data_IF_312864125646
#
_entry.id   IF_312864125646
#
_cell.length_a   1.000
_cell.length_b   1.000
_cell.length_c   1.000
_cell.angle_alpha   90.00
_cell.angle_beta   90.00
_cell.angle_gamma   90.00
#
_symmetry.space_group_name_H-M   'P 1'
#
loop_
_entity.id
_entity.type
_entity.pdbx_description
1 polymer ?
#
# COMPACT_ATOMS: atom_id res chain seq x y z
N UNK A 1 12.14 5.57 5.63
CA UNK A 1 12.73 6.42 4.57
C UNK A 1 14.13 5.20 4.05
N UNK A 2 13.67 4.88 2.30
CA UNK A 2 14.07 4.15 2.00
C UNK A 2 15.35 5.12 0.93
N UNK A 3 16.70 4.24 1.65
CA UNK A 3 18.00 5.44 1.91
C UNK A 3 18.54 5.00 -0.10
N UNK A 4 17.83 3.52 -0.49
CA UNK A 4 18.05 4.59 -2.23
C UNK A 4 17.22 5.33 -3.18
N UNK A 5 16.66 6.41 -2.68
CA UNK A 5 16.47 7.34 -3.15
C UNK A 5 17.07 8.56 -3.03
N UNK A 6 18.32 8.43 -1.81
CA UNK A 6 19.25 8.93 -1.71
C UNK A 6 20.28 9.15 -2.28
N UNK A 7 20.67 7.64 -2.40
CA UNK A 7 21.62 7.33 -3.36
C UNK A 7 21.71 7.33 -4.82
N UNK A 8 23.29 7.80 -4.87
CA UNK A 8 23.77 7.94 -6.86
C UNK A 8 24.85 6.99 -6.96
N UNK A 9 24.88 6.33 -8.12
CA UNK A 9 26.11 6.19 -8.79
C UNK A 9 27.30 6.98 -8.31
N UNK A 10 28.49 6.13 -8.11
CA UNK A 10 29.69 6.33 -7.04
C UNK A 10 29.84 7.27 -5.48
N UNK A 11 28.61 7.18 -4.76
CA UNK A 11 28.48 7.15 -3.70
C UNK A 11 29.42 6.05 -2.78
N UNK A 12 29.52 6.19 -1.71
CA UNK A 12 30.27 5.27 -1.03
C UNK A 12 29.49 5.12 0.48
N UNK A 13 29.16 3.96 0.12
CA UNK A 13 28.56 2.95 1.50
C UNK A 13 29.01 2.05 2.05
N UNK A 14 28.36 1.78 3.75
CA UNK A 14 28.85 0.88 4.24
C UNK A 14 27.51 -0.16 4.83
N UNK A 15 28.06 -1.18 4.98
CA UNK A 15 27.09 -2.21 5.25
C UNK A 15 27.33 -2.34 6.67
N UNK A 16 25.93 -2.38 7.38
CA UNK A 16 25.29 -2.58 8.62
C UNK A 16 24.13 -3.61 8.74
N UNK A 17 24.31 -4.71 8.55
CA UNK A 17 23.40 -5.75 8.56
C UNK A 17 22.99 -6.61 10.01
N UNK A 18 21.88 -6.03 10.31
CA UNK A 18 21.64 -6.40 11.78
C UNK A 18 21.54 -7.80 12.00
N UNK A 19 21.80 -8.53 12.94
CA UNK A 19 21.85 -9.64 13.21
C UNK A 19 20.90 -10.69 13.21
N UNK A 20 19.74 -9.98 13.19
CA UNK A 20 17.91 -10.74 12.83
C UNK A 20 18.35 -10.81 11.15
N UNK A 21 18.04 -9.77 10.40
CA UNK A 21 18.16 -10.54 8.79
C UNK A 21 19.39 -10.96 8.20
N UNK A 22 20.40 -10.75 9.08
CA UNK A 22 21.82 -12.02 8.60
C UNK A 22 20.62 -13.46 8.58
N UNK A 23 20.13 -13.89 9.59
CA UNK A 23 19.41 -15.22 9.84
C UNK A 23 18.49 -15.31 8.86
N UNK A 24 17.70 -14.25 8.40
CA UNK A 24 16.50 -14.54 7.08
C UNK A 24 17.17 -14.07 6.07
N UNK A 25 18.36 -14.18 5.48
CA UNK A 25 18.81 -14.13 3.92
C UNK A 25 20.09 -14.86 4.22
N UNK A 26 20.47 -15.43 2.55
CA UNK A 26 21.73 -15.55 2.36
C UNK A 26 22.77 -14.73 1.59
N UNK A 27 21.80 -13.78 1.21
CA UNK A 27 22.53 -12.03 0.41
C UNK A 27 23.39 -11.71 1.35
N UNK A 28 23.73 -11.53 2.60
CA UNK A 28 24.74 -10.95 3.44
C UNK A 28 25.87 -11.75 4.36
N UNK A 29 25.40 -13.51 3.97
CA UNK A 29 26.28 -14.43 5.21
C UNK A 29 27.66 -13.66 5.04
N UNK A 30 28.01 -13.76 3.71
CA UNK A 30 30.02 -13.53 3.74
C UNK A 30 30.00 -11.32 3.49
N UNK A 31 29.11 -10.94 3.68
CA UNK A 31 29.53 -9.35 3.70
C UNK A 31 29.60 -8.90 5.39
N UNK A 32 30.48 -9.00 6.00
CA UNK A 32 31.15 -8.60 7.33
C UNK A 32 30.21 -6.75 7.43
N UNK A 33 29.96 -6.59 9.02
CA UNK A 33 29.45 -5.42 9.08
C UNK A 33 30.89 -4.28 8.80
N UNK A 34 30.36 -3.18 8.61
CA UNK A 34 31.34 -2.31 8.43
C UNK A 34 32.48 -2.34 6.91
N UNK A 35 31.81 -3.08 6.63
CA UNK A 35 32.44 -3.82 4.79
C UNK A 35 32.05 -2.70 3.94
N UNK A 36 32.66 -1.47 3.16
CA UNK A 36 32.43 -0.89 2.34
C UNK A 36 32.43 -1.28 1.20
N UNK A 37 31.57 -0.01 0.33
CA UNK A 37 31.48 -0.52 -1.38
C UNK A 37 30.82 0.46 -1.85
N UNK A 38 31.18 0.83 -3.31
CA UNK A 38 30.89 2.01 -3.97
C UNK A 38 29.58 1.63 -4.72
N UNK A 39 28.21 2.59 -4.61
CA UNK A 39 26.93 2.37 -5.55
C UNK A 39 27.60 2.36 -7.06
N UNK A 40 27.21 1.34 -7.67
CA UNK A 40 27.34 0.71 -9.00
C UNK A 40 26.36 0.72 -9.78
N UNK A 41 24.94 0.42 -9.39
CA UNK A 41 23.87 0.42 -10.16
C UNK A 41 22.63 0.45 -9.34
N UNK A 42 21.40 0.25 -9.78
CA UNK A 42 20.44 -0.14 -9.42
C UNK A 42 19.20 -1.15 -9.78
N UNK A 43 18.93 -1.69 -9.04
CA UNK A 43 17.71 -2.92 -9.55
C UNK A 43 16.85 -2.12 -9.87
N UNK A 44 15.83 -2.25 -11.05
CA UNK A 44 14.50 -1.75 -11.79
C UNK A 44 13.47 -2.59 -10.89
N UNK A 45 12.33 -2.06 -10.07
CA UNK A 45 11.53 -2.53 -9.27
C UNK A 45 10.01 -2.25 -9.71
N UNK A 46 9.26 -3.17 -10.61
CA UNK A 46 7.92 -2.71 -11.29
C UNK A 46 7.33 -3.02 -10.05
N UNK A 47 6.41 -2.36 -9.82
CA UNK A 47 5.58 -1.80 -8.57
C UNK A 47 3.92 -2.31 -9.20
N UNK A 48 2.74 -2.93 -8.81
CA UNK A 48 1.71 -2.93 -9.35
C UNK A 48 0.67 -2.30 -8.21
N UNK A 49 0.02 -0.62 -8.75
CA UNK A 49 -0.82 -0.26 -7.50
C UNK A 49 -2.29 -0.79 -7.84
N UNK A 50 -2.63 -1.42 -6.92
CA UNK A 50 -3.79 -1.87 -6.98
C UNK A 50 -5.12 -0.90 -7.25
N UNK A 51 -6.51 -1.50 -7.79
CA UNK A 51 -7.84 -0.81 -7.67
C UNK A 51 -8.30 -0.69 -6.24
N UNK A 52 -7.97 -0.57 -5.23
CA UNK A 52 -8.25 -0.96 -4.27
C UNK A 52 -7.21 -0.39 -2.94
N UNK A 53 -7.45 0.00 -1.47
CA UNK A 53 -6.58 1.25 -0.85
C UNK A 53 -5.46 1.84 -1.74
N UNK A 54 -6.36 2.98 -2.45
CA UNK A 54 -5.64 4.03 -3.34
C UNK A 54 -5.09 4.26 -2.34
N UNK A 55 -3.75 5.04 -1.97
CA UNK A 55 -3.54 6.23 -1.14
C UNK A 55 -3.15 7.38 -1.74
N UNK A 56 -1.94 6.97 -3.23
CA UNK A 56 -1.52 7.93 -3.91
C UNK A 56 -1.21 8.22 -5.20
N UNK A 57 -1.15 7.17 -6.11
CA UNK A 57 -1.00 6.56 -7.35
C UNK A 57 -2.13 6.30 -7.74
N UNK A 58 -2.66 6.41 -9.02
CA UNK A 58 -4.23 6.27 -9.64
C UNK A 58 -3.45 4.17 -9.96
N UNK A 59 -4.26 3.68 -9.80
CA UNK A 59 -4.09 2.21 -10.66
C UNK A 59 -3.18 2.06 -11.82
N UNK A 60 -2.51 0.86 -11.60
CA UNK A 60 -1.59 0.60 -12.56
C UNK A 60 0.06 0.29 -12.76
N UNK A 61 0.63 -0.16 -13.68
CA UNK A 61 1.90 -0.97 -13.44
C UNK A 61 3.05 0.34 -12.98
N UNK A 62 3.80 0.58 -12.19
CA UNK A 62 4.82 1.65 -11.93
C UNK A 62 6.45 0.68 -11.92
N UNK A 63 7.46 1.82 -12.61
CA UNK A 63 8.35 1.51 -12.27
C UNK A 63 9.35 2.30 -11.66
N UNK A 64 9.90 1.94 -10.15
CA UNK A 64 11.17 2.81 -9.52
C UNK A 64 12.30 2.30 -9.38
N UNK A 65 13.03 3.05 -8.54
CA UNK A 65 14.57 2.65 -8.32
C UNK A 65 14.03 1.07 -7.46
N UNK A 66 14.34 0.07 -7.55
CA UNK A 66 14.47 -0.98 -6.31
C UNK A 66 16.05 -0.62 -5.40
N UNK A 67 16.14 -2.02 -5.31
CA UNK A 67 17.57 -2.05 -4.49
C UNK A 67 18.97 -1.86 -4.73
N UNK A 68 19.83 -1.39 -4.17
CA UNK A 68 21.30 -0.91 -4.78
C UNK A 68 21.87 -1.90 -5.05
N UNK A 69 22.97 -1.44 -5.37
CA UNK A 69 23.75 -2.47 -6.49
C UNK A 69 24.83 -1.96 -6.32
N UNK A 70 25.85 -2.77 -4.97
CA UNK A 70 27.13 -2.24 -4.39
C UNK A 70 28.40 -2.42 -4.70
N UNK A 71 29.31 -2.16 -5.54
CA UNK A 71 30.40 -2.60 -6.19
C UNK A 71 31.64 -2.70 -4.81
N UNK A 72 32.13 -4.14 -4.11
CA UNK A 72 32.63 -4.58 -3.09
C UNK A 72 34.38 -4.13 -4.20
N UNK A 73 35.32 -4.39 -2.97
CA UNK A 73 36.68 -4.36 -2.66
C UNK A 73 37.12 -5.29 -3.55
N UNK A 74 36.59 -6.37 -3.28
CA UNK A 74 36.93 -7.62 -3.57
C UNK A 74 35.99 -7.96 -5.26
N UNK A 75 35.92 -7.16 -5.87
CA UNK A 75 34.73 -7.31 -7.21
C UNK A 75 33.75 -7.82 -7.21
N UNK A 76 33.11 -8.26 -6.07
CA UNK A 76 31.69 -8.77 -6.29
C UNK A 76 30.85 -6.94 -6.23
N UNK A 77 29.41 -7.71 -6.92
CA UNK A 77 28.42 -7.07 -6.67
C UNK A 77 27.33 -7.33 -5.87
N UNK A 78 27.10 -6.71 -4.65
CA UNK A 78 26.08 -7.53 -3.60
C UNK A 78 24.64 -6.15 -3.69
N UNK A 79 23.60 -6.98 -3.51
CA UNK A 79 22.77 -5.64 -3.52
C UNK A 79 22.76 -4.75 -1.74
N UNK A 80 22.35 -3.39 -1.63
CA UNK A 80 22.67 -2.56 -0.73
C UNK A 80 20.62 -2.83 -0.42
N UNK A 81 20.17 -3.34 0.27
CA UNK A 81 18.89 -2.69 0.77
C UNK A 81 19.15 -1.30 2.36
N UNK A 82 17.88 -1.66 2.83
CA UNK A 82 18.16 -1.33 4.01
C UNK A 82 19.09 -1.62 4.75
N UNK A 83 20.27 -2.20 4.51
CA UNK A 83 20.69 -2.29 5.44
C UNK A 83 22.95 -2.01 4.67
N UNK A 84 22.71 -0.59 4.33
CA UNK A 84 23.45 -0.01 3.52
C UNK A 84 23.47 1.24 4.58
N UNK A 85 24.39 2.74 4.54
CA UNK A 85 24.53 3.67 4.79
C UNK A 85 24.73 4.65 3.95
N UNK A 86 25.08 5.47 4.05
CA UNK A 86 26.05 6.61 3.64
C UNK A 86 27.36 6.72 4.15
N UNK A 87 28.67 6.90 3.95
CA UNK A 87 29.58 7.49 4.49
C UNK A 87 29.99 8.69 4.69
N UNK A 88 29.36 9.52 4.04
CA UNK A 88 29.10 10.70 3.99
C UNK A 88 27.77 10.86 4.38
N UNK A 89 27.88 11.57 5.71
CA UNK A 89 26.89 11.84 6.14
C UNK A 89 25.92 12.97 6.63
N UNK A 90 27.05 14.13 5.68
CA UNK A 90 26.76 15.27 5.86
C UNK A 90 25.81 15.53 4.12
N UNK A 91 26.29 14.86 3.01
CA UNK A 91 25.93 14.81 1.95
C UNK A 91 24.44 13.84 2.62
N UNK A 92 24.06 13.12 3.05
CA UNK A 92 23.21 12.44 3.39
C UNK A 92 21.97 12.83 4.12
N UNK A 93 22.33 13.70 4.98
CA UNK A 93 21.37 15.37 5.39
C UNK A 93 20.82 15.77 4.22
N UNK A 94 21.96 16.57 3.63
CA UNK A 94 21.74 17.52 2.88
C UNK A 94 20.38 17.08 1.45
N UNK A 95 20.88 16.09 1.03
CA UNK A 95 20.34 15.18 -0.13
C UNK A 95 18.54 15.01 0.57
N UNK A 96 18.64 14.43 2.00
CA UNK A 96 17.47 14.11 2.72
C UNK A 96 16.38 15.32 2.74
N UNK A 97 17.10 16.55 3.27
CA UNK A 97 16.28 17.95 3.45
C UNK A 97 15.93 18.09 1.64
N UNK A 98 16.52 17.92 0.97
CA UNK A 98 15.97 18.39 -0.96
C UNK A 98 14.93 17.25 -1.51
N UNK A 99 14.92 16.26 -1.12
CA UNK A 99 14.01 15.23 -0.87
C UNK A 99 12.32 15.48 -0.39
N UNK A 100 12.60 16.21 0.62
CA UNK A 100 11.26 16.54 1.67
C UNK A 100 10.51 17.11 0.65
N UNK A 101 9.55 17.09 0.41
CA UNK A 101 8.06 18.12 -0.24
C UNK A 101 8.34 19.09 1.63
N UNK A 102 7.59 20.12 0.84
CA UNK A 102 6.98 20.96 1.84
C UNK A 102 6.15 20.16 3.01
N UNK A 103 5.28 19.56 2.79
CA UNK A 103 3.95 18.70 3.43
C UNK A 103 5.42 17.77 4.40
N UNK A 104 6.61 17.32 3.83
CA UNK A 104 7.66 16.27 4.71
C UNK A 104 7.74 14.99 4.03
N UNK A 105 6.65 14.92 3.47
CA UNK A 105 6.27 13.73 2.42
C UNK A 105 7.43 13.31 1.54
N UNK A 106 8.05 12.09 1.65
CA UNK A 106 9.20 11.53 0.76
C UNK A 106 8.34 10.58 -0.78
N UNK A 107 8.45 11.80 -1.74
CA UNK A 107 7.79 10.76 -2.47
C UNK A 107 8.61 10.34 -3.40
N UNK A 108 8.86 9.00 -3.58
CA UNK A 108 9.71 8.14 -4.50
C UNK A 108 9.06 8.36 -6.25
N UNK A 109 9.67 9.26 -6.82
CA UNK A 109 9.04 8.99 -7.80
C UNK A 109 9.19 7.86 -8.50
N UNK A 110 7.49 7.73 -9.13
CA UNK A 110 7.53 6.09 -9.67
C UNK A 110 7.20 6.96 -11.12
N UNK A 111 7.48 5.89 -11.87
CA UNK A 111 7.08 6.52 -13.52
C UNK A 111 5.87 5.13 -13.91
N UNK A 112 4.92 5.80 -14.33
CA UNK A 112 3.94 5.04 -14.99
C UNK A 112 4.00 4.19 -16.00
N UNK A 113 4.64 2.93 -15.91
CA UNK A 113 4.58 1.93 -17.32
C UNK A 113 3.21 1.62 -18.13
N UNK A 114 2.08 1.90 -17.37
CA UNK A 114 1.29 0.99 -18.29
C UNK A 114 -0.27 0.95 -17.10
N UNK A 115 -1.63 0.22 -17.62
CA UNK A 115 -2.30 -0.15 -17.05
C UNK A 115 -2.01 -2.00 -16.27
N UNK A 116 -3.07 -1.65 -15.21
CA UNK A 116 -2.69 -3.25 -14.36
C UNK A 116 -2.83 -4.51 -15.45
N UNK A 117 -2.02 -5.32 -15.51
CA UNK A 117 -2.45 -6.75 -16.23
C UNK A 117 -4.04 -7.26 -16.22
N UNK A 118 -4.76 -7.56 -17.13
CA UNK A 118 -5.90 -7.87 -17.39
C UNK A 118 -5.98 -9.33 -16.55
N UNK A 119 -7.41 -9.30 -15.57
CA UNK A 119 -7.95 -10.18 -14.85
C UNK A 119 -9.14 -10.82 -15.41
N UNK A 120 -9.34 -12.24 -15.10
CA UNK A 120 -10.80 -12.72 -15.01
C UNK A 120 -11.71 -12.19 -14.19
N UNK A 121 -11.22 -11.92 -13.09
CA UNK A 121 -12.17 -11.04 -11.79
C UNK A 121 -10.94 -9.60 -11.37
N UNK A 122 -11.96 -9.18 -10.63
CA UNK A 122 -11.46 -8.00 -9.97
C UNK A 122 -11.68 -7.70 -8.58
N UNK A 123 -11.12 -6.83 -7.50
CA UNK A 123 -11.59 -7.20 -6.20
C UNK A 123 -13.16 -6.72 -6.29
N UNK A 124 -13.41 -7.24 -4.99
CA UNK A 124 -14.76 -7.15 -4.57
C UNK A 124 -15.98 -8.20 -5.69
N UNK A 125 -15.73 -8.48 -6.57
CA UNK A 125 -16.05 -9.30 -7.77
C UNK A 125 -16.70 -10.86 -6.31
N UNK A 126 -17.90 -10.91 -6.38
CA UNK A 126 -18.49 -12.39 -5.85
C UNK A 126 -18.24 -13.38 -6.78
N UNK A 127 -17.61 -14.29 -6.69
CA UNK A 127 -17.10 -15.88 -6.76
C UNK A 127 -17.61 -17.00 -6.46
N UNK A 128 -17.24 -17.92 -7.38
CA UNK A 128 -17.42 -19.39 -6.81
C UNK A 128 -16.42 -19.96 -6.89
N UNK A 129 -15.31 -20.39 -5.68
CA UNK A 129 -13.91 -20.95 -5.54
C UNK A 129 -14.14 -22.59 -5.26
N UNK A 130 -13.65 -23.25 -6.48
CA UNK A 130 -13.54 -24.61 -6.57
C UNK A 130 -12.36 -25.33 -6.01
N UNK A 131 -12.05 -25.99 -4.64
CA UNK A 131 -10.61 -26.05 -4.03
C UNK A 131 -10.32 -27.54 -4.70
N UNK A 132 -8.90 -27.86 -4.88
CA UNK A 132 -8.66 -29.12 -5.40
C UNK A 132 -8.92 -30.15 -4.63
N UNK A 133 -7.65 -29.29 -3.62
CA UNK A 133 -7.20 -30.29 -2.60
C UNK A 133 -8.28 -31.43 -1.38
N UNK A 134 -9.34 -30.65 -1.52
CA UNK A 134 -10.58 -31.29 -0.84
C UNK A 134 -12.00 -31.75 -1.88
N UNK A 135 -11.82 -30.94 -2.73
CA UNK A 135 -13.24 -30.66 -3.76
C UNK A 135 -14.25 -30.01 -3.19
N UNK A 136 -13.85 -29.06 -1.99
CA UNK A 136 -14.89 -27.80 -0.98
C UNK A 136 -15.09 -26.85 -2.27
N UNK A 137 -16.64 -26.18 -2.33
CA UNK A 137 -16.65 -25.50 -3.33
C UNK A 137 -17.46 -24.27 -2.42
N UNK A 138 -17.29 -22.85 -2.53
CA UNK A 138 -17.57 -21.82 -1.49
C UNK A 138 -17.88 -20.55 -2.59
N UNK A 139 -18.86 -19.91 -2.24
CA UNK A 139 -19.14 -18.78 -2.32
C UNK A 139 -18.18 -17.46 -1.64
N UNK A 140 -17.53 -16.75 -2.39
CA UNK A 140 -16.52 -15.73 -1.86
C UNK A 140 -16.37 -14.18 -2.26
N UNK A 141 -15.39 -13.58 -1.74
CA UNK A 141 -15.30 -12.32 -2.40
C UNK A 141 -13.77 -11.73 -2.44
N UNK A 142 -13.12 -11.43 -3.99
CA UNK A 142 -12.21 -11.43 -4.23
C UNK A 142 -11.57 -9.76 -3.23
N UNK A 143 -10.51 -9.88 -2.08
CA UNK A 143 -9.96 -9.35 -1.42
C UNK A 143 -8.91 -8.45 -1.74
N UNK A 144 -8.39 -9.54 -2.76
CA UNK A 144 -6.96 -8.41 -3.17
C UNK A 144 -6.00 -9.65 -4.49
N UNK A 145 -5.63 -8.52 -5.47
CA UNK A 145 -4.74 -9.61 -6.35
C UNK A 145 -3.63 -9.13 -6.31
N UNK A 146 -2.76 -10.24 -5.90
CA UNK A 146 -1.37 -10.06 -5.71
C UNK A 146 -0.05 -10.39 -6.83
N UNK A 147 -0.28 -9.17 -8.12
CA UNK A 147 -0.12 -9.19 -9.25
C UNK A 147 1.39 -9.55 -9.40
N UNK A 148 2.41 -9.54 -8.37
CA UNK A 148 3.70 -9.48 -8.08
C UNK A 148 3.43 -11.81 -8.18
N UNK A 149 2.64 -12.05 -8.15
CA UNK A 149 2.75 -13.41 -8.23
C UNK A 149 2.05 -14.10 -9.38
N UNK A 150 1.47 -13.64 -11.03
CA UNK A 150 0.59 -13.68 -11.24
C UNK A 150 1.05 -14.69 -12.32
N UNK A 151 2.41 -14.10 -12.90
CA UNK A 151 3.21 -15.34 -13.90
C UNK A 151 4.24 -16.74 -12.77
N UNK A 152 3.87 -16.42 -11.96
CA UNK A 152 4.70 -16.89 -11.03
C UNK A 152 4.34 -18.46 -10.86
N UNK A 153 5.18 -19.55 -11.00
CA UNK A 153 4.62 -21.49 -10.39
C UNK A 153 4.94 -21.96 -9.58
N UNK A 154 4.66 -22.74 -8.89
CA UNK A 154 5.30 -23.40 -8.06
C UNK A 154 6.17 -24.00 -8.18
N UNK A 155 7.05 -25.42 -7.53
CA UNK A 155 8.16 -25.90 -7.50
C UNK A 155 7.60 -27.27 -8.40
N UNK A 156 6.25 -27.50 -8.41
CA UNK A 156 5.70 -28.64 -8.79
C UNK A 156 5.21 -28.40 -10.93
N UNK A 157 5.47 -26.74 -10.92
CA UNK A 157 4.95 -26.09 -12.35
C UNK A 157 3.28 -25.49 -11.93
N UNK A 158 2.49 -25.67 -11.21
CA UNK A 158 1.23 -25.26 -10.49
C UNK A 158 1.36 -23.83 -11.01
N UNK A 159 0.54 -23.28 -10.88
CA UNK A 159 0.60 -21.69 -11.30
C UNK A 159 0.75 -21.12 -9.93
N UNK A 160 0.80 -20.06 -9.15
CA UNK A 160 0.95 -19.31 -8.02
C UNK A 160 -0.46 -19.14 -7.53
N UNK A 161 -1.26 -19.01 -6.53
CA UNK A 161 -2.27 -18.72 -5.99
C UNK A 161 -2.32 -16.96 -5.91
N UNK A 162 -2.45 -16.46 -6.54
CA UNK A 162 -2.26 -15.01 -6.36
C UNK A 162 -3.95 -14.05 -6.28
N UNK A 163 -4.37 -14.83 -5.93
CA UNK A 163 -6.05 -14.49 -5.60
C UNK A 163 -6.01 -14.44 -4.23
N UNK A 164 -6.29 -13.61 -3.08
CA UNK A 164 -7.00 -13.42 -2.14
C UNK A 164 -8.50 -13.07 -1.76
N UNK A 165 -9.20 -14.56 -1.69
CA UNK A 165 -10.44 -14.94 -1.27
C UNK A 165 -10.80 -14.73 -0.06
N UNK A 166 -11.71 -14.43 0.34
CA UNK A 166 -12.39 -14.04 1.75
C UNK A 166 -13.79 -14.44 1.68
N UNK A 167 -14.21 -15.69 2.84
CA UNK A 167 -15.50 -16.19 2.92
C UNK A 167 -16.18 -15.29 3.42
N UNK A 168 -17.28 -15.00 3.57
CA UNK A 168 -18.48 -13.76 3.47
C UNK A 168 -18.64 -14.16 5.28
N UNK A 169 -18.40 -15.02 6.24
CA UNK A 169 -18.41 -15.14 7.03
C UNK A 169 -17.26 -14.46 8.29
N UNK A 170 -16.15 -14.37 7.45
CA UNK A 170 -15.06 -13.90 7.67
C UNK A 170 -13.82 -14.35 7.30
N UNK A 171 -12.38 -14.18 7.38
CA UNK A 171 -11.17 -15.32 7.19
C UNK A 171 -10.98 -15.05 5.67
N UNK A 172 -9.77 -15.27 4.88
CA UNK A 172 -9.09 -15.58 3.62
C UNK A 172 -8.31 -16.32 3.53
N UNK A 173 -8.28 -17.06 2.42
CA UNK A 173 -6.97 -18.16 1.75
C UNK A 173 -6.81 -16.98 0.44
N UNK A 174 -5.79 -17.94 -0.15
CA UNK A 174 -5.73 -17.83 -1.32
C UNK A 174 -6.14 -19.20 -2.73
N UNK A 175 -6.49 -18.25 -3.78
CA UNK A 175 -6.63 -19.33 -4.54
C UNK A 175 -5.64 -18.52 -6.16
N UNK A 176 -6.01 -20.07 -7.17
CA UNK A 176 -5.55 -20.01 -8.16
C UNK A 176 -6.95 -19.52 -9.34
N UNK A 177 -6.43 -18.67 -10.35
CA UNK A 177 -7.16 -18.22 -11.13
C UNK A 177 -8.10 -19.59 -11.69
N UNK A 178 -7.86 -20.70 -11.80
CA UNK A 178 -8.10 -21.67 -12.70
C UNK A 178 -9.26 -22.20 -11.53
N UNK A 179 -9.06 -21.84 -10.85
CA UNK A 179 -10.09 -22.32 -9.54
C UNK A 179 -11.47 -21.23 -8.99
N UNK A 180 -11.15 -20.43 -10.09
CA UNK A 180 -12.66 -19.31 -9.73
C UNK A 180 -13.39 -19.51 -10.81
N UNK A 181 -14.80 -19.11 -10.35
CA UNK A 181 -15.91 -19.01 -11.32
C UNK A 181 -16.70 -17.58 -10.92
N UNK A 182 -16.29 -16.62 -11.99
CA UNK A 182 -17.09 -15.30 -11.93
C UNK A 182 -18.53 -15.43 -11.42
N UNK A 183 -19.18 -15.16 -10.50
CA UNK A 183 -20.82 -14.80 -9.98
C UNK A 183 -21.23 -13.78 -10.09
N UNK A 184 -20.57 -12.55 -9.68
CA UNK A 184 -21.41 -11.14 -9.88
C UNK A 184 -20.09 -10.10 -9.72
N UNK A 185 -20.05 -9.01 -10.73
CA UNK A 185 -19.00 -8.08 -10.48
C UNK A 185 -19.73 -7.12 -9.27
N UNK A 186 -18.54 -7.05 -8.59
CA UNK A 186 -18.22 -6.33 -7.80
C UNK A 186 -18.05 -4.79 -7.97
N UNK A 187 -18.17 -4.06 -6.73
CA UNK A 187 -18.28 -2.37 -7.00
C UNK A 187 -17.08 -1.84 -7.43
N UNK A 188 -15.84 -2.64 -7.15
CA UNK A 188 -14.52 -1.43 -8.14
C UNK A 188 -14.91 -1.67 -9.50
N UNK A 189 -15.10 -2.89 -9.76
CA UNK A 189 -15.46 -3.00 -11.24
C UNK A 189 -16.18 -2.15 -12.28
N UNK A 190 -17.64 -2.24 -11.77
CA UNK A 190 -18.48 -1.47 -12.28
C UNK A 190 -18.21 0.27 -11.68
N UNK A 191 -17.65 1.09 -10.66
CA UNK A 191 -16.89 2.11 -10.54
C UNK A 191 -15.78 2.35 -12.39
N UNK A 192 -15.34 1.53 -12.19
CA UNK A 192 -14.14 1.88 -13.23
C UNK A 192 -14.54 1.89 -14.85
N UNK A 193 -16.26 0.66 -14.88
CA UNK A 193 -16.23 0.44 -16.10
C UNK A 193 -18.15 1.27 -15.79
N UNK A 194 -18.19 2.69 -15.41
CA UNK A 194 -19.32 3.67 -15.11
C UNK A 194 -20.47 2.85 -15.22
N UNK A 195 -20.61 1.30 -14.64
CA UNK A 195 -21.43 1.07 -14.13
C UNK A 195 -22.30 1.66 -12.75
N UNK A 196 -23.52 1.50 -12.84
CA UNK A 196 -24.58 1.70 -11.47
C UNK A 196 -23.80 1.11 -10.36
N UNK A 197 -23.22 1.44 -9.28
CA UNK A 197 -23.20 1.48 -7.57
C UNK A 197 -24.19 0.69 -6.97
N UNK A 198 -24.13 -0.27 -5.77
CA UNK A 198 -25.12 -0.78 -5.46
C UNK A 198 -24.64 -0.80 -3.69
N UNK A 199 -24.79 0.04 -2.87
CA UNK A 199 -24.37 -0.23 -1.76
C UNK A 199 -25.98 -0.34 -0.99
N UNK A 200 -25.44 -1.21 0.53
CA UNK A 200 -26.87 -1.74 1.36
C UNK A 200 -26.71 -0.97 2.03
N UNK A 201 -25.85 0.10 2.92
CA UNK A 201 -25.99 1.28 2.94
C UNK A 201 -24.81 2.45 3.14
N UNK A 202 -24.72 3.62 3.63
CA UNK A 202 -23.89 4.68 3.95
C UNK A 202 -22.91 4.76 4.14
N UNK A 203 -22.52 3.66 5.18
CA UNK A 203 -20.96 2.99 5.48
C UNK A 203 -20.70 2.03 4.41
N UNK A 204 -21.20 1.34 3.92
CA UNK A 204 -20.49 0.71 2.75
C UNK A 204 -20.32 1.83 1.97
N UNK A 205 -20.89 2.31 1.41
CA UNK A 205 -20.46 3.57 0.57
C UNK A 205 -19.54 4.74 0.85
N UNK A 206 -19.23 4.71 1.62
CA UNK A 206 -18.36 5.84 2.01
C UNK A 206 -17.04 4.92 2.21
N UNK A 207 -17.19 3.52 2.63
CA UNK A 207 -15.89 2.71 2.85
C UNK A 207 -15.27 2.29 1.71
N UNK A 208 -16.27 2.11 0.48
CA UNK A 208 -16.09 1.96 -0.64
C UNK A 208 -14.94 2.77 -1.25
N UNK A 209 -15.70 4.39 -0.92
CA UNK A 209 -15.16 5.55 -1.57
C UNK A 209 -13.53 5.70 -1.32
N UNK A 210 -13.47 5.46 -0.21
CA UNK A 210 -12.12 5.43 1.10
C UNK A 210 -10.91 4.52 0.34
N UNK A 211 -11.64 3.26 -0.37
CA UNK A 211 -11.06 1.72 -0.73
C UNK A 211 -10.42 2.86 -2.06
N UNK A 212 -11.24 3.32 -2.76
CA UNK A 212 -10.59 3.88 -4.59
C UNK A 212 -10.17 4.90 -4.18
N UNK A 213 -9.87 5.78 -3.32
CA UNK A 213 -8.86 6.81 -3.57
C UNK A 213 -9.70 7.96 -3.27
N UNK A 214 -11.19 8.22 -3.13
CA UNK A 214 -11.71 9.03 -3.09
C UNK A 214 -11.95 9.80 -1.89
N UNK A 215 -11.19 9.88 -1.41
CA UNK A 215 -10.96 10.59 0.05
C UNK A 215 -9.41 11.10 0.12
N UNK A 216 -8.94 12.02 1.00
CA UNK A 216 -8.32 12.71 1.11
C UNK A 216 -7.98 12.75 2.89
N UNK A 217 -6.65 12.04 3.40
CA UNK A 217 -6.47 12.75 4.67
C UNK A 217 -5.87 14.05 5.21
N UNK A 218 -6.75 14.52 6.43
CA UNK A 218 -6.63 15.78 6.50
C UNK A 218 -5.91 16.37 8.14
N UNK A 219 -4.36 17.28 7.89
CA UNK A 219 -3.65 17.06 8.67
C UNK A 219 -4.72 18.30 9.67
N UNK A 220 -4.48 17.89 11.03
CA UNK A 220 -5.07 18.87 12.32
C UNK A 220 -3.83 20.03 11.82
N UNK A 221 -4.87 21.07 11.55
CA UNK A 221 -4.55 22.51 11.68
C UNK A 221 -3.31 23.09 12.85
N UNK A 222 -3.91 22.09 14.23
CA UNK A 222 -3.28 23.16 15.19
C UNK A 222 -1.63 22.21 14.88
N UNK A 223 -1.07 20.79 14.97
CA UNK A 223 -0.24 20.60 15.19
C UNK A 223 0.65 20.16 13.43
N UNK A 224 -0.18 20.22 12.94
CA UNK A 224 -0.01 19.84 11.37
C UNK A 224 0.34 18.25 10.98
N UNK A 225 -0.12 17.65 11.84
CA UNK A 225 -0.24 15.89 12.10
C UNK A 225 -1.14 15.32 11.52
N UNK A 226 -1.34 13.90 11.06
CA UNK A 226 -2.37 13.12 10.64
C UNK A 226 -3.07 12.76 11.99
N UNK A 227 -3.10 13.00 13.08
CA UNK A 227 -3.34 12.43 14.33
C UNK A 227 -4.30 13.52 14.93
N UNK A 228 -5.50 12.91 15.40
CA UNK A 228 -6.86 13.73 15.88
C UNK A 228 -7.15 13.32 17.09
N UNK A 229 -8.04 13.97 17.84
CA UNK A 229 -8.45 13.78 18.98
C UNK A 229 -9.79 13.91 18.32
N UNK A 230 -11.02 12.96 19.24
CA UNK A 230 -11.75 13.06 18.94
C UNK A 230 -12.80 14.31 18.90
N UNK A 231 -12.49 15.08 19.98
CA UNK A 231 -12.81 16.52 19.92
C UNK A 231 -12.59 17.37 18.77
N UNK A 232 -11.65 17.26 18.67
CA UNK A 232 -10.84 17.90 17.40
C UNK A 232 -11.38 17.48 16.15
N UNK A 233 -11.60 16.26 15.85
CA UNK A 233 -12.03 15.55 14.67
C UNK A 233 -13.80 15.99 14.92
N UNK A 234 -14.35 16.33 15.46
CA UNK A 234 -15.99 16.20 15.67
C UNK A 234 -15.98 17.98 15.57
N UNK A 235 -15.23 18.60 16.29
CA UNK A 235 -15.32 19.84 15.87
C UNK A 235 -15.16 20.23 14.66
N UNK A 236 -14.22 19.82 13.97
CA UNK A 236 -13.82 19.67 12.14
C UNK A 236 -14.75 19.27 11.29
N UNK A 237 -15.36 18.34 11.65
CA UNK A 237 -16.84 17.62 11.17
C UNK A 237 -18.09 19.04 11.14
N UNK A 238 -17.95 19.71 12.57
CA UNK A 238 -19.16 20.56 12.47
C UNK A 238 -18.60 22.08 11.76
N UNK A 239 -17.82 22.02 11.55
CA UNK A 239 -17.21 23.24 10.82
C UNK A 239 -16.82 23.00 9.34
N UNK A 240 -17.00 21.66 8.81
CA UNK A 240 -17.17 21.37 7.53
C UNK A 240 -15.70 21.38 6.72
N UNK A 241 -14.99 21.05 7.71
CA UNK A 241 -13.48 20.86 7.42
C UNK A 241 -13.00 19.36 6.80
N UNK A 242 -13.69 18.81 7.43
CA UNK A 242 -13.16 17.17 7.30
C UNK A 242 -15.14 16.49 7.17
N UNK A 243 -15.01 15.21 6.30
CA UNK A 243 -16.62 15.14 6.10
C UNK A 243 -16.70 13.64 7.25
N UNK A 244 -15.29 12.79 7.42
CA UNK A 244 -15.31 11.47 8.71
C UNK A 244 -13.89 11.25 9.22
N UNK A 245 -14.17 10.03 9.59
CA UNK A 245 -12.88 9.70 10.23
C UNK A 245 -12.59 8.37 9.89
N UNK A 246 -11.32 7.67 10.23
CA UNK A 246 -10.93 6.24 10.44
C UNK A 246 -10.32 6.63 11.67
N UNK A 247 -10.43 4.92 13.00
CA UNK A 247 -9.58 4.96 14.00
C UNK A 247 -8.44 4.29 13.27
N UNK A 248 -7.55 4.80 13.09
CA UNK A 248 -6.31 3.28 13.36
C UNK A 248 -5.63 2.68 14.40
N UNK A 249 -5.28 1.53 14.63
CA UNK A 249 -4.92 0.70 15.62
C UNK A 249 -3.51 1.53 16.67
N UNK A 250 -2.88 2.38 15.62
CA UNK A 250 -1.62 2.43 15.61
C UNK A 250 -0.35 1.43 15.22
N UNK A 251 0.64 1.78 15.66
CA UNK A 251 2.09 1.06 15.26
C UNK A 251 2.72 1.39 16.29
N UNK A 252 3.69 -0.08 16.70
CA UNK A 252 4.60 -0.11 17.68
C UNK A 252 4.41 0.94 18.87
N UNK A 253 3.29 0.57 19.57
CA UNK A 253 3.28 1.30 20.92
C UNK A 253 3.06 2.98 20.78
N UNK A 254 2.62 3.10 19.38
CA UNK A 254 1.52 4.42 19.64
C UNK A 254 0.26 3.65 19.65
N UNK A 255 -0.56 4.36 20.33
CA UNK A 255 -1.97 4.25 20.61
C UNK A 255 -2.42 4.55 19.57
N UNK A 256 -3.85 4.29 19.38
CA UNK A 256 -4.86 4.27 18.48
C UNK A 256 -4.84 5.64 18.14
N UNK A 257 -4.77 6.37 17.13
CA UNK A 257 -5.18 7.37 16.41
C UNK A 257 -6.47 7.68 15.67
N UNK A 258 -6.37 8.95 15.46
CA UNK A 258 -8.15 9.09 14.27
C UNK A 258 -7.12 9.78 13.45
N UNK A 259 -7.58 9.58 11.94
CA UNK A 259 -7.01 9.85 11.06
C UNK A 259 -8.79 10.74 9.98
N UNK A 260 -8.43 12.19 10.24
CA UNK A 260 -9.64 12.36 9.67
C UNK A 260 -9.57 12.85 8.28
N UNK A 261 -10.46 12.65 7.29
CA UNK A 261 -10.84 12.19 6.06
C UNK A 261 -12.11 13.35 5.38
N UNK A 262 -11.50 13.74 4.03
CA UNK A 262 -12.51 14.67 3.16
C UNK A 262 -12.65 13.77 1.58
N UNK A 263 -13.57 13.49 1.82
CA UNK A 263 -14.39 12.97 0.34
C UNK A 263 -14.37 13.75 -0.66
N UNK A 264 -14.19 13.43 -1.26
CA UNK A 264 -13.99 14.11 -3.20
C UNK A 264 -15.45 14.67 -3.04
N UNK A 265 -16.34 13.88 -3.28
CA UNK A 265 -17.54 13.84 -3.45
C UNK A 265 -18.14 14.55 -1.86
N UNK A 266 -18.24 16.27 -2.52
CA UNK A 266 -19.04 16.94 -1.23
C UNK A 266 -20.38 16.69 -0.86
N UNK A 267 -21.01 15.90 -2.13
CA UNK A 267 -22.65 15.69 -1.47
C UNK A 267 -22.39 14.55 -0.48
N UNK A 268 -22.07 13.66 -0.62
CA UNK A 268 -21.73 12.04 0.16
C UNK A 268 -20.74 12.38 0.72
N UNK A 269 -19.55 13.17 1.20
CA UNK A 269 -19.28 14.22 1.94
C UNK A 269 -19.78 14.76 3.46
N UNK A 270 -20.85 15.23 2.65
CA UNK A 270 -22.15 15.98 4.10
C UNK A 270 -22.62 15.32 4.35
N UNK A 271 -23.48 13.68 3.91
CA UNK A 271 -24.15 13.22 3.98
C UNK A 271 -23.51 11.70 5.73
N UNK A 272 -21.75 11.54 4.97
CA UNK A 272 -20.94 11.01 6.06
C UNK A 272 -20.96 11.91 7.10
N UNK A 273 -20.36 13.09 7.11
CA UNK A 273 -20.52 14.19 7.86
C UNK A 273 -22.01 14.17 8.80
N UNK A 274 -22.55 14.11 8.57
CA UNK A 274 -24.70 14.38 9.70
C UNK A 274 -24.83 13.15 10.20
N UNK A 275 -24.36 11.97 9.52
CA UNK A 275 -24.12 10.20 10.17
C UNK A 275 -23.44 10.26 11.28
N UNK A 276 -22.12 10.94 10.77
CA UNK A 276 -21.08 10.73 12.00
C UNK A 276 -21.32 11.30 13.02
N UNK A 277 -22.04 13.18 12.99
CA UNK A 277 -21.98 13.61 14.42
C UNK A 277 -23.79 13.15 14.52
N UNK A 278 -25.02 12.81 14.07
CA UNK A 278 -25.43 12.40 15.10
C UNK A 278 -25.53 10.84 15.59
N UNK A 279 -24.16 9.90 15.23
CA UNK A 279 -23.84 8.85 15.73
C UNK A 279 -23.48 8.74 17.26
N UNK A 280 -22.72 10.48 17.60
CA UNK A 280 -22.08 10.83 18.72
C UNK A 280 -23.15 11.89 19.75
N UNK A 281 -24.57 12.12 18.74
CA UNK A 281 -25.62 12.64 19.50
C UNK A 281 -25.29 13.92 19.03
N UNK A 282 -24.64 14.81 18.11
CA UNK A 282 -24.47 15.71 18.24
C UNK A 282 -25.65 16.48 16.66
N UNK A 283 -26.32 17.37 17.11
CA UNK A 283 -27.37 17.71 15.78
C UNK A 283 -26.31 18.63 15.07
N UNK A 284 -26.31 18.37 14.24
CA UNK A 284 -25.50 19.41 12.64
C UNK A 284 -26.70 20.28 12.31
#
# INVERSE_FOLDING_TARGET
>A
MTLTELLQIGDEVVFKVDPERRAWTDIYNDVPDGTKGIVCGFYDAVIYESRVRVLVHQPGVYHRKGAVSVWLSDGRIVPGDWSIEMVDKDQEKRRDAALRGADGILRTPQVRLGDLPETKVWEQDKVRVRFPHDGSEHEMTIGRIDYHHMHQRRNDGSSWPFYDVRFMEGGSTSAEESWIELIERGNVWKYYNNQPLVFTDLKEEASFFHLVGQTEEVRNPKNNLYSWTEEEVLEAIMNGTVHGFSVDSGFFGSGPYINAQRFKDEELGKRVAKVTLEGFGITA
#
